data_IF_467731591427
#
_entry.id   IF_467731591427
#
_cell.length_a   1.000
_cell.length_b   1.000
_cell.length_c   1.000
_cell.angle_alpha   90.00
_cell.angle_beta   90.00
_cell.angle_gamma   90.00
#
_symmetry.space_group_name_H-M   'P 1'
#
loop_
_entity.id
_entity.type
_entity.pdbx_description
1 polymer ?
#
# COMPACT_ATOMS: atom_id res chain seq x y z
N UNK A 1 -1.48 -2.70 23.32
CA UNK A 1 -1.44 -2.42 21.96
C UNK A 1 -3.01 -3.15 21.80
N UNK A 2 -4.07 -3.15 21.22
CA UNK A 2 -5.77 -4.13 20.98
C UNK A 2 -4.77 -4.29 19.53
N UNK A 3 -5.32 -5.64 18.67
CA UNK A 3 -5.15 -6.02 17.80
C UNK A 3 -5.72 -5.56 16.73
N UNK A 4 -6.74 -4.76 16.53
CA UNK A 4 -7.47 -3.61 15.73
C UNK A 4 -6.15 -2.69 15.65
N UNK A 5 -5.35 -1.92 16.86
CA UNK A 5 -4.91 -1.20 16.64
C UNK A 5 -3.47 -1.80 16.04
N UNK A 6 -3.05 -2.93 16.27
CA UNK A 6 -1.50 -3.05 15.89
C UNK A 6 -1.81 -3.51 14.17
N UNK A 7 -2.97 -3.83 13.98
CA UNK A 7 -3.37 -4.04 12.77
C UNK A 7 -3.54 -2.90 11.26
N UNK A 8 -4.20 -1.77 12.30
CA UNK A 8 -4.38 -0.63 11.82
C UNK A 8 -3.02 0.61 11.43
N UNK A 9 -2.01 -0.01 12.06
CA UNK A 9 -0.64 0.90 12.58
C UNK A 9 -0.13 0.32 11.73
N UNK A 10 -0.11 -1.29 11.39
CA UNK A 10 0.89 -1.70 9.81
C UNK A 10 0.47 -1.46 8.77
N UNK A 11 -0.90 -1.15 8.74
CA UNK A 11 -1.41 -0.83 7.80
C UNK A 11 -1.28 0.27 7.11
N UNK A 12 -1.01 1.31 7.74
CA UNK A 12 -0.90 2.81 7.29
C UNK A 12 0.41 2.73 7.09
N UNK A 13 1.58 2.43 8.10
CA UNK A 13 2.93 2.44 7.69
C UNK A 13 3.01 1.90 6.16
N UNK A 14 2.69 0.75 6.23
CA UNK A 14 2.89 -0.36 4.54
C UNK A 14 2.07 0.83 3.11
N UNK A 15 0.61 1.35 3.40
CA UNK A 15 0.44 2.48 2.36
C UNK A 15 0.98 3.30 2.59
N UNK A 16 1.66 3.87 3.65
CA UNK A 16 2.39 5.43 3.42
C UNK A 16 3.36 4.96 2.54
N UNK A 17 4.44 3.10 2.33
CA UNK A 17 5.44 2.70 1.72
C UNK A 17 4.88 3.07 0.86
N UNK A 18 3.77 2.57 0.24
CA UNK A 18 3.30 2.42 -1.15
C UNK A 18 3.07 3.95 -2.15
N UNK A 19 2.86 4.45 -1.22
CA UNK A 19 2.32 6.06 -1.61
C UNK A 19 3.53 6.45 -2.31
N UNK A 20 4.94 6.25 -1.30
CA UNK A 20 6.39 7.09 -1.58
C UNK A 20 6.80 6.07 -2.94
N UNK A 21 6.83 4.91 -2.99
CA UNK A 21 7.38 4.46 -4.14
C UNK A 21 6.28 4.25 -5.22
N UNK A 22 5.29 4.83 -5.32
CA UNK A 22 4.63 5.55 -6.78
C UNK A 22 4.93 6.91 -6.53
N UNK A 23 5.54 7.31 -5.49
CA UNK A 23 5.87 8.73 -5.95
C UNK A 23 6.97 9.07 -6.52
N UNK A 24 7.96 7.87 -6.59
CA UNK A 24 9.33 7.58 -6.72
C UNK A 24 9.05 6.83 -8.64
N UNK A 25 8.41 5.98 -8.43
CA UNK A 25 8.33 5.08 -9.55
C UNK A 25 7.03 5.20 -10.24
N UNK A 26 6.12 4.32 -11.50
CA UNK A 26 5.17 4.94 -12.32
C UNK A 26 3.67 4.53 -12.12
N UNK A 27 3.41 3.24 -11.43
CA UNK A 27 1.86 3.07 -11.44
C UNK A 27 1.28 1.95 -10.57
N UNK A 28 0.02 2.72 -10.21
CA UNK A 28 -0.05 1.16 -9.19
C UNK A 28 -0.37 -0.53 -9.57
N UNK A 29 -0.31 -0.47 -10.88
CA UNK A 29 -0.50 -2.12 -11.00
C UNK A 29 0.78 -2.72 -11.50
N UNK A 30 2.16 -1.95 -11.78
CA UNK A 30 3.50 -2.25 -11.37
C UNK A 30 3.46 -3.00 -10.02
N UNK A 31 3.08 -2.06 -9.37
CA UNK A 31 3.48 -2.44 -8.03
C UNK A 31 1.93 -3.63 -7.53
N UNK A 32 1.28 -3.63 -7.10
CA UNK A 32 0.50 -4.74 -7.32
C UNK A 32 0.78 -6.25 -7.71
N UNK A 33 1.31 -5.82 -9.03
CA UNK A 33 1.37 -7.18 -9.74
C UNK A 33 2.79 -7.91 -8.95
N UNK A 34 3.55 -6.85 -8.95
CA UNK A 34 4.87 -7.15 -8.34
C UNK A 34 4.68 -8.03 -7.20
N UNK A 35 3.94 -7.69 -6.34
CA UNK A 35 3.84 -7.93 -4.73
C UNK A 35 2.65 -9.41 -5.25
N UNK A 36 2.14 -9.45 -5.78
CA UNK A 36 1.09 -10.49 -6.06
C UNK A 36 1.90 -11.92 -6.79
N UNK A 37 3.10 -11.38 -7.49
CA UNK A 37 3.46 -12.54 -8.35
C UNK A 37 4.23 -12.93 -7.45
N UNK A 38 5.50 -11.79 -6.43
CA UNK A 38 5.61 -12.45 -4.82
C UNK A 38 5.04 -13.23 -3.80
N UNK A 39 3.36 -13.28 -3.80
CA UNK A 39 2.63 -13.97 -3.16
C UNK A 39 1.93 -13.62 -2.50
N UNK A 40 2.06 -12.08 -2.51
CA UNK A 40 0.22 -11.50 -1.79
C UNK A 40 -0.78 -11.86 -2.36
N UNK A 41 -1.94 -11.87 -1.79
CA UNK A 41 -3.13 -12.62 -2.33
C UNK A 41 -3.78 -11.34 -2.76
N UNK A 42 -3.40 -9.60 -2.68
CA UNK A 42 -3.91 -8.73 -3.41
C UNK A 42 -3.13 -7.43 -2.56
N UNK A 43 -2.67 -6.81 -3.80
CA UNK A 43 -1.66 -5.51 -3.87
C UNK A 43 -1.98 -4.53 -2.91
N UNK A 44 -1.24 -3.97 -2.50
CA UNK A 44 -1.50 -2.66 -1.66
C UNK A 44 -2.52 -1.39 -2.68
N UNK A 45 -2.78 -1.17 -3.77
CA UNK A 45 -3.55 -0.26 -4.42
C UNK A 45 -5.02 -0.64 -4.36
N UNK A 46 -5.21 -1.85 -4.55
CA UNK A 46 -6.80 -2.66 -4.97
C UNK A 46 -6.72 -2.97 -3.22
N UNK A 47 -6.38 -3.07 -2.04
CA UNK A 47 -6.55 -3.09 -1.00
C UNK A 47 -7.01 -1.95 -0.47
N UNK A 48 -6.59 -1.06 -0.75
CA UNK A 48 -6.91 0.50 -0.20
C UNK A 48 -8.34 0.80 -0.89
N UNK A 49 -8.52 0.65 -2.16
CA UNK A 49 -9.09 0.90 -3.05
C UNK A 49 -10.83 -0.32 -1.87
N UNK A 50 -10.85 -1.22 -1.78
CA UNK A 50 -11.60 -2.12 -0.88
C UNK A 50 -11.62 -1.48 0.19
N UNK A 51 -11.10 -0.93 0.90
CA UNK A 51 -11.05 -0.32 2.22
C UNK A 51 -11.99 1.18 1.91
N UNK A 52 -11.79 1.38 0.78
CA UNK A 52 -12.13 3.05 0.38
C UNK A 52 -11.26 4.34 0.70
N UNK A 53 -10.64 5.23 -0.31
CA UNK A 53 -9.91 5.66 -0.02
C UNK A 53 -9.72 7.07 0.93
N UNK A 54 -10.97 7.52 0.96
CA UNK A 54 -11.37 8.75 1.77
C UNK A 54 -11.87 8.09 3.80
N UNK A 55 -11.32 6.45 3.59
CA UNK A 55 -11.39 6.08 5.17
C UNK A 55 -9.96 5.62 5.00
N UNK A 56 -9.19 5.40 4.08
CA UNK A 56 -7.70 5.19 3.96
C UNK A 56 -7.22 7.08 4.25
N UNK A 57 -7.86 7.93 3.84
CA UNK A 57 -7.16 9.35 4.20
C UNK A 57 -7.46 9.84 5.26
N UNK A 58 -8.69 9.79 5.63
CA UNK A 58 -8.99 9.97 7.16
C UNK A 58 -8.34 9.31 8.64
N UNK A 59 -7.36 8.41 8.13
CA UNK A 59 -7.06 7.06 8.98
C UNK A 59 -5.94 8.70 9.62
N UNK A 60 -4.62 8.90 9.01
CA UNK A 60 -3.68 10.07 8.89
C UNK A 60 -3.65 11.13 8.07
N UNK A 61 -4.37 11.96 8.17
CA UNK A 61 -4.78 13.28 7.22
C UNK A 61 -3.25 13.59 7.10
N UNK A 62 -2.81 13.84 8.17
CA UNK A 62 -1.18 14.70 8.28
C UNK A 62 -0.21 14.53 7.62
N UNK A 63 -0.35 12.76 7.67
CA UNK A 63 0.66 12.23 7.04
C UNK A 63 0.97 11.68 5.77
N UNK A 64 -0.55 11.65 5.26
CA UNK A 64 -0.29 11.00 3.58
C UNK A 64 0.04 12.15 2.99
N UNK A 65 0.50 11.65 2.00
CA UNK A 65 1.14 12.12 0.43
C UNK A 65 -0.21 13.00 -0.26
N UNK A 66 0.28 13.50 -1.32
CA UNK A 66 -0.59 14.68 -2.12
C UNK A 66 -1.33 14.10 -3.00
N UNK A 67 -0.67 12.99 -3.59
CA UNK A 67 -1.49 11.54 -4.58
C UNK A 67 -2.89 11.14 -3.85
N UNK A 68 -2.90 10.68 -2.70
CA UNK A 68 -3.93 10.06 -1.79
C UNK A 68 -5.03 11.67 -1.93
N UNK A 69 -4.43 12.49 -1.24
CA UNK A 69 -5.30 13.61 -1.09
C UNK A 69 -6.22 14.59 -2.04
N UNK A 70 -5.49 14.63 -3.56
CA UNK A 70 -5.74 14.68 -4.83
C UNK A 70 -6.84 13.62 -5.75
N UNK A 71 -6.68 12.08 -5.47
CA UNK A 71 -7.26 11.04 -5.49
C UNK A 71 -8.13 11.51 -4.78
N UNK A 72 -8.79 11.67 -3.52
CA UNK A 72 -9.87 11.59 -2.84
C UNK A 72 -10.83 12.94 -3.22
N UNK A 73 -9.90 14.12 -3.38
CA UNK A 73 -10.47 15.41 -3.93
C UNK A 73 -11.07 15.41 -5.19
N UNK A 74 -10.68 14.35 -6.21
CA UNK A 74 -11.19 13.95 -7.35
C UNK A 74 -12.62 13.17 -7.53
N UNK A 75 -12.71 12.48 -6.32
CA UNK A 75 -13.88 11.72 -6.53
C UNK A 75 -13.35 10.31 -6.59
N UNK A 76 -12.06 10.14 -6.52
CA UNK A 76 -11.95 8.61 -6.44
C UNK A 76 -11.74 7.47 -4.91
N UNK A 77 -12.68 7.44 -5.18
CA UNK A 77 -13.89 6.85 -3.40
C UNK A 77 -13.02 5.02 -3.24
N UNK A 78 -12.44 4.76 -4.32
CA UNK A 78 -11.72 3.35 -4.35
C UNK A 78 -13.17 2.11 -4.89
N UNK A 79 -13.41 1.00 -4.80
CA UNK A 79 -14.41 0.04 -5.49
C UNK A 79 -15.81 0.42 -4.83
N UNK A 80 -16.11 1.28 -3.62
CA UNK A 80 -17.70 1.55 -3.44
C UNK A 80 -18.44 2.69 -4.32
N UNK A 81 -17.43 3.70 -4.93
CA UNK A 81 -17.04 4.52 -5.72
C UNK A 81 -17.29 4.65 -7.48
N UNK A 82 -16.41 3.06 -7.70
CA UNK A 82 -16.19 2.87 -8.86
C UNK A 82 -15.41 3.22 -9.57
N UNK A 83 -14.52 3.73 -8.53
CA UNK A 83 -13.28 4.42 -9.16
C UNK A 83 -12.15 4.71 -8.13
N UNK A 84 -10.93 4.18 -7.92
CA UNK A 84 -9.48 4.63 -7.06
C UNK A 84 -8.38 4.36 -7.35
N UNK A 85 -7.38 3.56 -7.10
CA UNK A 85 -6.43 2.83 -7.92
C UNK A 85 -6.62 2.68 -9.28
N UNK A 86 -8.35 2.06 -9.16
CA UNK A 86 -8.43 0.87 -10.20
C UNK A 86 -9.70 1.36 -10.95
N UNK A 87 -9.91 1.69 -11.47
CA UNK A 87 -11.95 1.48 -12.22
C UNK A 87 -12.29 -0.08 -11.87
N UNK A 88 -13.62 -0.23 -11.69
CA UNK A 88 -14.85 -1.16 -11.32
C UNK A 88 -15.54 -0.94 -12.30
N UNK A 89 -16.02 -1.57 -13.20
CA UNK A 89 -17.43 -1.23 -14.24
C UNK A 89 -18.15 -1.58 -14.26
N UNK A 90 -18.43 -2.48 -12.64
CA UNK A 90 -19.12 -3.43 -11.98
C UNK A 90 -18.87 -4.49 -12.34
N UNK A 91 -18.56 -5.50 -11.20
CA UNK A 91 -18.84 -6.73 -11.67
C UNK A 91 -17.48 -7.53 -11.87
N UNK A 92 -16.92 -6.92 -12.97
CA UNK A 92 -15.33 -7.59 -13.46
C UNK A 92 -13.99 -7.50 -12.86
N UNK A 93 -14.10 -6.60 -11.33
CA UNK A 93 -12.74 -6.79 -10.58
C UNK A 93 -12.04 -5.04 -11.12
N UNK A 94 -10.88 -5.03 -10.89
CA UNK A 94 -9.86 -3.86 -10.63
C UNK A 94 -9.46 -4.22 -12.27
N UNK A 95 -9.69 -2.87 -13.16
CA UNK A 95 -9.14 -2.74 -14.34
C UNK A 95 -8.53 -1.57 -14.34
N UNK A 96 -7.34 -1.51 -15.02
CA UNK A 96 -6.11 -0.27 -15.06
C UNK A 96 -6.87 1.03 -16.07
N UNK A 97 -6.28 2.40 -14.85
CA UNK A 97 -6.74 4.06 -15.28
C UNK A 97 -6.05 4.26 -15.82
N UNK A 98 -5.23 4.70 -16.82
CA UNK A 98 -4.15 5.30 -17.05
C UNK A 98 -4.38 6.89 -16.20
N UNK A 99 -5.47 7.43 -16.43
CA UNK A 99 -5.32 8.71 -15.44
C UNK A 99 -4.86 8.78 -13.67
N UNK A 100 -4.90 7.77 -13.25
CA UNK A 100 -4.26 7.72 -12.04
C UNK A 100 -2.73 7.79 -11.89
N UNK A 101 -2.27 7.24 -13.12
CA UNK A 101 -0.59 7.68 -13.63
C UNK A 101 0.08 8.91 -13.52
N UNK A 102 -1.22 9.28 -14.97
CA UNK A 102 -0.71 10.51 -14.94
C UNK A 102 -1.05 12.09 -13.52
N UNK A 103 -1.69 11.59 -12.78
CA UNK A 103 -2.09 12.16 -11.76
C UNK A 103 -0.79 12.08 -10.97
N UNK A 104 -0.37 10.59 -10.62
CA UNK A 104 0.96 10.23 -9.99
C UNK A 104 1.77 11.42 -9.91
N UNK A 105 2.21 11.26 -11.19
CA UNK A 105 3.21 11.95 -12.17
C UNK A 105 3.20 13.55 -12.29
N UNK A 106 2.21 13.74 -12.22
CA UNK A 106 1.56 15.41 -11.95
C UNK A 106 2.26 15.91 -10.56
N UNK A 107 1.60 14.97 -9.73
CA UNK A 107 2.15 15.37 -8.14
C UNK A 107 3.53 15.15 -7.74
N UNK A 108 4.10 13.99 -8.12
CA UNK A 108 5.64 14.09 -8.36
C UNK A 108 6.06 15.22 -8.59
N UNK A 109 5.77 15.83 -10.03
CA UNK A 109 6.81 16.81 -10.49
C UNK A 109 6.29 18.12 -9.62
N UNK A 110 5.37 18.19 -9.49
CA UNK A 110 4.95 19.53 -8.43
C UNK A 110 5.68 19.67 -6.83
N UNK A 111 6.27 18.33 -6.21
CA UNK A 111 7.17 18.12 -5.71
C UNK A 111 8.64 18.02 -5.75
N UNK A 112 8.86 18.26 -7.24
CA UNK A 112 9.89 17.88 -7.43
C UNK A 112 10.82 16.60 -6.88
N UNK A 113 10.07 15.77 -7.12
CA UNK A 113 10.43 14.62 -7.13
C UNK A 113 10.67 13.80 -8.58
N UNK A 114 12.56 12.99 -8.25
CA UNK A 114 13.30 12.43 -9.22
C UNK A 114 12.46 11.31 -8.81
N UNK A 115 12.19 10.64 -10.36
CA UNK A 115 11.49 9.57 -10.72
C UNK A 115 12.67 8.48 -11.42
N UNK A 116 12.43 7.26 -11.30
CA UNK A 116 13.30 5.95 -11.47
C UNK A 116 12.53 5.26 -11.88
N UNK A 117 13.10 4.39 -13.13
CA UNK A 117 12.38 2.90 -13.41
C UNK A 117 12.88 2.19 -11.99
N UNK A 118 12.16 1.05 -11.46
CA UNK A 118 12.48 0.10 -10.47
C UNK A 118 11.81 -1.32 -11.26
N UNK A 119 12.41 -2.39 -11.20
CA UNK A 119 12.35 -3.66 -11.32
C UNK A 119 11.26 -4.10 -10.62
N UNK A 120 10.77 -5.18 -10.72
CA UNK A 120 9.40 -5.79 -9.80
C UNK A 120 10.34 -6.65 -8.58
N UNK A 121 11.28 -6.67 -8.70
CA UNK A 121 11.97 -7.25 -7.65
C UNK A 121 12.73 -6.37 -6.85
N UNK A 122 12.89 -4.92 -7.03
CA UNK A 122 12.77 -3.82 -6.21
C UNK A 122 12.13 -3.47 -5.68
N UNK A 123 10.83 -3.23 -6.00
CA UNK A 123 9.29 -2.88 -5.57
C UNK A 123 9.40 -3.45 -4.50
N UNK A 124 9.18 -4.89 -4.67
CA UNK A 124 8.80 -5.79 -3.58
C UNK A 124 10.34 -5.60 -2.64
N UNK A 125 11.66 -5.91 -2.86
CA UNK A 125 12.22 -5.45 -1.29
C UNK A 125 12.13 -4.26 -1.03
N UNK A 126 11.59 -3.17 -1.39
CA UNK A 126 11.28 -1.70 -1.15
C UNK A 126 10.29 -2.18 0.03
N UNK A 127 9.17 -2.72 -0.14
CA UNK A 127 8.19 -3.02 0.64
C UNK A 127 8.02 -4.00 1.97
N UNK A 128 9.08 -5.19 1.46
CA UNK A 128 9.52 -5.66 2.58
C UNK A 128 10.90 -5.51 3.39
N UNK A 129 11.40 -4.83 3.27
CA UNK A 129 12.05 -3.85 4.25
C UNK A 129 11.41 -2.63 5.19
N UNK A 130 10.38 -1.94 4.54
CA UNK A 130 9.74 -1.12 5.29
C UNK A 130 8.60 -2.12 6.45
N UNK A 131 8.60 -3.27 6.03
CA UNK A 131 7.53 -4.28 6.85
C UNK A 131 9.03 -4.86 7.58
N UNK A 132 9.85 -4.99 7.36
CA UNK A 132 10.88 -5.58 8.59
C UNK A 132 10.97 -4.60 9.70
N UNK A 133 11.69 -3.32 9.15
CA UNK A 133 11.62 -2.27 9.88
C UNK A 133 10.37 -1.79 10.95
N UNK A 134 9.32 -1.77 10.29
CA UNK A 134 8.24 -1.63 11.09
C UNK A 134 7.88 -2.88 12.37
N UNK A 135 7.87 -3.96 11.61
CA UNK A 135 7.86 -4.97 12.93
C UNK A 135 9.05 -4.74 14.09
N UNK A 136 10.14 -4.91 13.42
CA UNK A 136 11.25 -4.38 14.44
C UNK A 136 10.83 -3.55 15.63
N UNK A 137 10.70 -2.27 15.05
CA UNK A 137 10.05 -1.47 16.25
C UNK A 137 9.17 -2.28 16.84
N UNK A 138 7.90 -2.60 16.22
CA UNK A 138 6.63 -3.13 17.47
C UNK A 138 7.22 -4.13 18.12
N UNK A 139 8.21 -5.45 17.58
CA UNK A 139 8.84 -6.05 18.48
C UNK A 139 9.45 -5.87 19.41
N UNK A 140 10.00 -4.45 19.45
CA UNK A 140 11.17 -3.74 20.66
C UNK A 140 9.87 -3.55 21.34
N UNK A 141 9.15 -2.76 21.13
CA UNK A 141 7.54 -2.45 22.04
C UNK A 141 7.15 -3.48 22.55
N UNK A 142 7.27 -4.61 22.44
CA UNK A 142 6.95 -5.91 22.99
C UNK A 142 5.55 -6.73 22.49
N UNK A 143 5.32 -6.32 21.17
CA UNK A 143 4.09 -6.75 20.44
C UNK A 143 4.84 -8.25 20.26
N UNK A 144 4.09 -9.07 20.68
CA UNK A 144 4.52 -10.74 20.28
C UNK A 144 4.38 -10.85 19.00
N UNK A 145 5.58 -12.33 18.55
CA UNK A 145 5.69 -12.63 17.48
C UNK A 145 4.49 -13.01 16.36
N UNK A 146 3.52 -13.70 17.52
CA UNK A 146 2.34 -14.19 16.67
C UNK A 146 1.13 -13.01 16.14
N UNK A 147 1.08 -12.16 17.17
CA UNK A 147 0.55 -10.91 16.76
C UNK A 147 0.52 -9.88 15.29
N UNK A 148 2.18 -10.20 15.57
CA UNK A 148 2.69 -9.64 14.28
C UNK A 148 2.48 -10.20 12.98
N UNK A 149 2.76 -11.88 13.02
CA UNK A 149 2.33 -12.64 12.00
C UNK A 149 1.26 -12.22 11.51
N UNK A 150 -0.03 -12.49 12.29
CA UNK A 150 -1.23 -12.44 12.26
C UNK A 150 -1.80 -11.01 11.40
N UNK A 151 -1.14 -9.69 11.86
CA UNK A 151 -1.66 -8.70 11.53
C UNK A 151 -1.26 -8.23 10.31
N UNK A 152 0.35 -8.99 9.79
CA UNK A 152 0.94 -8.80 8.38
C UNK A 152 0.07 -10.21 7.48
N UNK A 153 -0.75 -10.86 7.87
CA UNK A 153 -1.07 -12.26 7.22
C UNK A 153 -2.58 -11.49 6.89
N UNK A 154 -3.26 -11.15 7.98
CA UNK A 154 -4.86 -10.50 7.80
C UNK A 154 -4.93 -9.19 7.48
N UNK A 155 -3.71 -8.27 7.62
CA UNK A 155 -4.55 -7.16 7.45
C UNK A 155 -3.65 -6.81 6.32
N UNK A 156 -2.49 -7.15 5.41
CA UNK A 156 -1.61 -6.51 4.69
C UNK A 156 -1.62 -8.10 3.28
N UNK A 157 -2.21 -8.94 3.72
CA UNK A 157 -2.77 -9.94 2.41
C UNK A 157 -1.16 -10.75 2.05
N UNK A 158 -0.44 -10.84 2.88
CA UNK A 158 1.05 -11.40 3.11
C UNK A 158 1.18 -12.74 2.72
N UNK A 159 2.04 -14.03 2.32
CA UNK A 159 1.89 -14.87 1.83
C UNK A 159 2.48 -15.70 3.42
N UNK A 160 1.85 -16.66 3.88
CA UNK A 160 1.81 -16.93 5.19
C UNK A 160 3.57 -18.14 5.24
N UNK A 161 3.57 -18.52 4.33
CA UNK A 161 4.51 -19.81 4.01
C UNK A 161 5.50 -18.58 3.98
N UNK A 162 5.88 -17.72 3.48
CA UNK A 162 7.23 -16.61 3.24
C UNK A 162 7.29 -15.28 4.60
N UNK A 163 6.40 -15.98 5.77
CA UNK A 163 6.62 -15.29 7.43
C UNK A 163 7.97 -14.88 7.28
N UNK A 164 8.81 -16.46 7.40
CA UNK A 164 10.50 -16.22 7.56
C UNK A 164 11.21 -15.25 7.24
N UNK A 165 10.83 -14.72 5.73
CA UNK A 165 11.47 -13.21 5.57
C UNK A 165 11.64 -12.42 6.18
N UNK A 166 10.76 -12.34 6.96
CA UNK A 166 10.17 -10.42 7.65
C UNK A 166 10.97 -10.85 9.19
N UNK A 167 11.18 -11.82 9.84
CA UNK A 167 12.11 -12.24 10.85
C UNK A 167 13.79 -12.58 10.98
N UNK A 168 14.02 -12.92 9.42
CA UNK A 168 15.40 -13.18 9.76
C UNK A 168 16.03 -12.17 9.83
N UNK A 169 16.44 -11.24 10.57
CA UNK A 169 17.52 -10.07 10.64
C UNK A 169 18.29 -10.35 11.91
#
# INVERSE_FOLDING_TARGET
>A
MSSETLLRDVQDQFWRATEDLLFHHTNPWELDEALTEFGFSMGPCEAQDLVGLEKVLARCPERNGPVLKRMVAEGRLGKIGGVGHYRYPGGGGAVIDPLIEDLIREEAWFAKIDRFDLSDDELVLRMIECLRSVLGHLKESGVSRADLDEAVVSGLHYPKDKLGLLHNS
#
